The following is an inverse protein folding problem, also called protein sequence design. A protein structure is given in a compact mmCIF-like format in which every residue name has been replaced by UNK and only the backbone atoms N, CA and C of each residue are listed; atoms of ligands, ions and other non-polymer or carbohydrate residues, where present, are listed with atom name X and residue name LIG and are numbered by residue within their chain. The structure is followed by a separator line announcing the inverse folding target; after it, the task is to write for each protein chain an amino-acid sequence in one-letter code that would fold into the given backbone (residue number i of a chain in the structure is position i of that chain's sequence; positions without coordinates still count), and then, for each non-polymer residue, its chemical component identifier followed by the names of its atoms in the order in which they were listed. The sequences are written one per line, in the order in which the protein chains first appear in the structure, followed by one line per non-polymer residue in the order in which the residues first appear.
data_IF_716624051251
#
_entry.id   IF_716624051251
#
_cell.length_a   1.000
_cell.length_b   1.000
_cell.length_c   1.000
_cell.angle_alpha   90.00
_cell.angle_beta   90.00
_cell.angle_gamma   90.00
#
_symmetry.space_group_name_H-M   'P 1'
#
loop_
_entity.id
_entity.type
_entity.pdbx_description
1 polymer ?
#
# COMPACT_ATOMS: atom_id res chain seq x y z
N UNK A 1 -9.39 26.61 -11.41
CA UNK A 1 -8.94 25.82 -10.59
C UNK A 1 -7.89 25.09 -10.77
N UNK A 2 -6.58 25.51 -10.39
CA UNK A 2 -5.12 24.53 -10.24
C UNK A 2 -5.46 23.68 -9.38
N UNK A 3 -5.44 22.68 -9.52
CA UNK A 3 -5.03 21.49 -8.17
C UNK A 3 -3.86 21.71 -7.88
N UNK A 4 -3.16 21.87 -6.81
CA UNK A 4 -1.70 22.13 -6.23
C UNK A 4 -1.97 20.53 -6.15
N UNK A 5 -1.07 19.10 -6.46
CA UNK A 5 -0.81 18.40 -6.43
C UNK A 5 0.38 18.22 -4.71
N UNK A 6 -0.46 18.19 -3.98
CA UNK A 6 0.49 18.03 -2.46
C UNK A 6 0.82 16.57 -1.97
N UNK A 7 2.03 16.28 -1.76
CA UNK A 7 1.82 14.90 -1.24
C UNK A 7 1.91 15.01 0.40
N UNK A 8 2.06 15.43 0.57
CA UNK A 8 1.64 15.70 2.20
C UNK A 8 0.31 15.03 2.65
N UNK A 9 0.48 14.46 3.99
CA UNK A 9 -0.29 13.28 4.59
C UNK A 9 -1.94 14.78 4.72
N UNK A 10 -3.11 13.87 4.50
CA UNK A 10 -4.14 14.83 4.70
C UNK A 10 -4.62 14.37 6.35
N UNK A 11 -4.31 15.27 7.27
CA UNK A 11 -4.57 15.34 8.22
C UNK A 11 -6.07 16.05 9.17
N UNK A 12 -7.28 14.72 9.28
CA UNK A 12 -8.48 14.91 9.88
C UNK A 12 -8.83 15.04 11.24
N UNK A 13 -9.44 16.17 11.69
CA UNK A 13 -9.52 16.09 13.47
C UNK A 13 -10.73 15.42 13.61
N UNK A 14 -11.42 14.85 14.60
CA UNK A 14 -12.49 14.37 14.70
C UNK A 14 -13.09 14.66 15.46
N UNK A 15 -14.61 15.47 15.60
CA UNK A 15 -15.05 16.35 16.52
C UNK A 15 -15.42 15.77 17.59
N UNK A 16 -15.39 14.37 17.64
CA UNK A 16 -15.76 13.88 19.10
C UNK A 16 -14.40 13.29 19.16
N UNK A 17 -13.16 13.58 18.91
CA UNK A 17 -12.13 13.18 19.63
C UNK A 17 -10.59 12.26 18.64
N UNK A 18 -9.92 12.57 18.71
CA UNK A 18 -8.93 11.12 17.85
C UNK A 18 -8.59 12.17 16.51
N UNK A 19 -7.77 11.89 15.83
CA UNK A 19 -7.25 12.20 14.30
C UNK A 19 -7.05 11.26 13.23
N UNK A 20 -7.32 11.39 12.39
CA UNK A 20 -7.66 9.92 10.85
C UNK A 20 -6.40 10.89 9.91
N UNK A 21 -5.06 10.18 9.87
CA UNK A 21 -4.52 10.98 8.78
C UNK A 21 -4.62 9.92 7.46
N UNK A 22 -4.65 10.87 6.72
CA UNK A 22 -4.57 9.53 5.05
C UNK A 22 -3.38 10.01 4.70
N UNK A 23 -2.84 8.99 4.32
CA UNK A 23 -1.89 8.51 4.27
C UNK A 23 -1.54 7.48 2.90
N UNK A 24 -0.65 8.28 1.53
CA UNK A 24 -0.92 8.08 0.42
C UNK A 24 0.14 6.81 0.44
N UNK A 25 0.26 6.01 -0.54
CA UNK A 25 1.42 5.04 -0.21
C UNK A 25 1.14 4.95 -1.88
N UNK A 26 2.85 4.80 -2.24
CA UNK A 26 2.90 4.19 -3.88
C UNK A 26 3.00 2.56 -3.77
N UNK A 27 2.21 2.11 -4.83
CA UNK A 27 1.95 0.72 -4.89
C UNK A 27 3.06 -0.21 -5.32
N UNK A 28 3.28 -1.16 -4.92
CA UNK A 28 4.20 -2.29 -5.31
C UNK A 28 5.39 -1.99 -4.89
N UNK A 29 5.84 -0.74 -4.10
CA UNK A 29 7.13 -0.23 -3.70
C UNK A 29 7.61 -0.59 -2.74
N UNK A 30 8.74 -1.08 -2.13
CA UNK A 30 9.32 -1.07 -0.94
C UNK A 30 9.56 -0.04 -0.33
N UNK A 31 8.77 1.31 0.72
CA UNK A 31 9.16 2.14 1.01
C UNK A 31 10.18 2.15 1.31
N UNK A 32 11.47 3.22 1.22
CA UNK A 32 12.20 3.57 2.37
C UNK A 32 11.72 4.34 3.62
N UNK A 33 12.67 4.45 4.57
CA UNK A 33 11.99 4.90 6.40
C UNK A 33 11.44 6.61 6.14
N UNK A 34 11.91 6.94 5.28
CA UNK A 34 11.70 8.18 4.57
C UNK A 34 10.07 8.25 4.31
N UNK A 35 9.86 7.25 3.48
CA UNK A 35 8.26 7.59 2.83
C UNK A 35 7.48 7.42 3.68
N UNK A 36 7.49 6.32 5.18
CA UNK A 36 6.80 5.93 5.88
C UNK A 36 6.72 6.88 7.01
N UNK A 37 4.84 6.31 7.88
CA UNK A 37 4.04 7.22 8.39
C UNK A 37 4.97 7.30 9.80
N UNK A 38 5.42 8.24 10.10
CA UNK A 38 6.35 8.37 11.54
C UNK A 38 4.97 8.75 12.77
N UNK A 39 4.08 8.95 12.77
CA UNK A 39 3.32 9.02 13.61
C UNK A 39 2.95 7.86 14.33
N UNK A 40 2.19 8.01 15.26
CA UNK A 40 2.24 7.03 16.43
C UNK A 40 0.57 6.86 16.12
N UNK A 41 0.08 5.54 15.68
CA UNK A 41 -1.26 5.10 15.44
C UNK A 41 -1.54 3.75 16.40
N UNK A 42 -3.49 3.98 16.57
CA UNK A 42 -4.03 2.92 17.24
C UNK A 42 -4.94 1.93 16.40
N UNK A 43 -5.37 2.30 14.94
CA UNK A 43 -5.77 1.36 14.09
C UNK A 43 -5.43 2.19 12.89
N UNK A 44 -5.89 0.80 11.80
CA UNK A 44 -5.57 1.24 10.28
C UNK A 44 -7.03 0.99 9.65
N UNK A 45 -7.37 1.89 8.52
CA UNK A 45 -7.94 1.71 7.75
C UNK A 45 -7.38 1.75 6.15
N UNK A 46 -7.91 0.79 5.30
CA UNK A 46 -7.43 -0.07 4.03
C UNK A 46 -8.87 0.50 2.80
N UNK A 47 -7.81 1.02 2.18
CA UNK A 47 -9.14 1.70 1.52
C UNK A 47 -9.20 0.63 -0.11
N UNK A 48 -9.62 -0.42 0.91
CA UNK A 48 -9.79 -1.71 -0.18
C UNK A 48 -10.95 -2.63 0.35
N UNK A 49 -11.19 -3.54 -0.83
CA UNK A 49 -12.26 -4.22 -0.28
C UNK A 49 -12.27 -5.04 0.51
N UNK A 50 -13.09 -5.74 1.24
CA UNK A 50 -13.05 -6.71 2.44
C UNK A 50 -12.19 -7.85 2.10
N UNK A 51 -12.36 -8.81 1.03
CA UNK A 51 -11.42 -9.35 -0.05
C UNK A 51 -9.82 -9.23 -0.03
N UNK A 52 -9.64 -8.48 0.32
CA UNK A 52 -7.57 -7.80 0.47
C UNK A 52 -7.13 -8.46 1.28
N UNK A 53 -7.20 -8.99 2.23
CA UNK A 53 -6.49 -10.09 2.57
C UNK A 53 -6.53 -11.45 1.83
N UNK A 54 -7.65 -11.76 1.28
CA UNK A 54 -7.27 -13.06 0.74
C UNK A 54 -6.62 -12.99 -0.37
N UNK A 55 -6.37 -12.05 -1.06
CA UNK A 55 -5.58 -11.51 -1.86
C UNK A 55 -4.12 -11.03 -1.81
N UNK A 56 -4.05 -10.85 -0.45
CA UNK A 56 -2.46 -10.36 -0.08
C UNK A 56 -1.94 -12.23 0.18
N UNK A 57 -2.43 -13.24 0.60
CA UNK A 57 -2.25 -14.65 0.79
C UNK A 57 -1.94 -15.33 -0.18
N UNK A 58 -2.91 -15.30 -1.49
CA UNK A 58 -3.01 -15.58 -2.09
C UNK A 58 -1.79 -15.10 -3.58
N UNK A 59 -1.52 -13.89 -3.50
CA UNK A 59 -0.15 -13.30 -3.88
C UNK A 59 0.88 -13.72 -3.35
N UNK A 60 1.18 -13.94 -1.63
CA UNK A 60 2.08 -14.57 -1.02
C UNK A 60 2.34 -16.32 -1.61
N UNK A 61 1.07 -16.85 -1.87
CA UNK A 61 1.51 -18.14 -2.19
C UNK A 61 2.40 -18.27 -3.59
N UNK A 62 1.49 -17.64 -4.43
CA UNK A 62 1.68 -17.50 -6.06
C UNK A 62 3.40 -17.21 -6.05
N UNK A 63 3.77 -16.18 -5.35
CA UNK A 63 4.94 -15.53 -5.41
C UNK A 63 6.08 -16.64 -5.08
N UNK A 64 5.79 -17.76 -3.87
CA UNK A 64 6.09 -18.83 -3.57
C UNK A 64 6.71 -20.33 -4.41
N UNK A 65 5.35 -20.21 -5.27
CA UNK A 65 5.37 -21.06 -6.32
C UNK A 65 5.78 -20.59 -7.93
N UNK A 66 6.07 -19.50 -7.74
CA UNK A 66 6.38 -18.92 -9.48
C UNK A 66 6.62 -17.54 -8.93
N UNK A 67 7.94 -16.94 -8.47
CA UNK A 67 8.45 -15.96 -8.05
C UNK A 67 8.47 -14.54 -9.29
N UNK A 68 7.77 -13.56 -8.61
CA UNK A 68 7.55 -12.62 -10.27
C UNK A 68 6.09 -12.34 -11.23
N UNK A 69 4.93 -13.61 -10.58
CA UNK A 69 4.20 -14.04 -11.23
C UNK A 69 2.90 -13.41 -11.14
N UNK A 70 2.88 -12.50 -10.26
CA UNK A 70 1.84 -11.19 -9.68
C UNK A 70 2.40 -10.02 -10.56
N UNK A 71 3.58 -9.87 -10.57
CA UNK A 71 4.67 -8.74 -11.40
C UNK A 71 3.86 -8.74 -12.87
N UNK A 72 4.06 -10.04 -13.28
CA UNK A 72 3.81 -10.46 -14.94
C UNK A 72 2.71 -10.44 -15.06
N UNK A 73 1.63 -10.73 -14.29
CA UNK A 73 0.08 -10.47 -14.28
C UNK A 73 -0.24 -9.28 -14.59
N UNK A 74 -0.25 -8.65 -13.22
CA UNK A 74 -0.47 -7.02 -13.44
C UNK A 74 0.77 -5.93 -14.46
N UNK A 75 1.42 -6.41 -14.64
CA UNK A 75 1.94 -5.72 -16.38
C UNK A 75 1.20 -6.56 -17.42
N UNK A 76 0.67 -7.45 -17.74
CA UNK A 76 0.01 -7.67 -18.41
C UNK A 76 -1.10 -7.44 -18.60
N UNK A 77 -1.88 -7.48 -17.47
CA UNK A 77 -3.24 -6.98 -17.32
C UNK A 77 -3.79 -5.42 -17.91
N UNK A 78 -2.68 -4.95 -18.38
CA UNK A 78 -3.12 -3.83 -19.09
C UNK A 78 -4.19 -2.49 -18.18
N UNK A 79 -4.19 -1.26 -18.66
CA UNK A 79 -5.04 -0.38 -17.96
C UNK A 79 -4.08 0.74 -17.55
N UNK A 80 -4.42 1.46 -16.64
CA UNK A 80 -3.65 2.38 -15.89
C UNK A 80 -2.52 2.05 -14.96
N UNK A 81 -3.16 0.97 -14.50
CA UNK A 81 -2.67 0.36 -13.44
C UNK A 81 -0.97 -0.36 -14.05
N UNK A 82 -1.38 -1.25 -15.04
CA UNK A 82 -0.46 -1.34 -15.71
C UNK A 82 0.85 -0.57 -16.49
N UNK A 83 0.27 0.45 -16.95
CA UNK A 83 1.04 1.86 -17.18
C UNK A 83 1.73 1.83 -15.85
N UNK A 84 1.05 2.50 -14.85
CA UNK A 84 1.94 3.27 -13.31
C UNK A 84 2.83 1.79 -12.97
N UNK A 85 2.80 1.04 -12.83
CA UNK A 85 3.59 -0.35 -12.65
C UNK A 85 5.18 -0.23 -13.77
N UNK A 86 4.15 -0.28 -14.93
CA UNK A 86 5.49 0.07 -15.73
C UNK A 86 6.61 1.01 -15.54
N UNK A 87 6.48 2.29 -15.15
CA UNK A 87 6.92 3.07 -15.28
C UNK A 87 7.49 3.73 -13.73
N UNK A 88 7.17 2.42 -12.54
CA UNK A 88 7.74 2.41 -11.26
C UNK A 88 9.13 1.48 -11.48
N UNK A 89 8.67 0.67 -12.59
CA UNK A 89 10.11 -0.59 -12.66
C UNK A 89 11.13 0.51 -13.67
N UNK A 90 10.79 1.09 -13.83
CA UNK A 90 12.27 2.26 -14.52
C UNK A 90 12.54 3.39 -13.57
N UNK A 91 11.82 2.99 -12.28
CA UNK A 91 12.78 3.57 -11.09
C UNK A 91 14.33 3.07 -10.34
N UNK A 92 15.78 3.40 -10.97
CA UNK A 92 16.49 2.18 -10.25
C UNK A 92 17.03 2.43 -8.92
N UNK A 93 16.74 3.64 -8.38
CA UNK A 93 17.21 3.68 -6.96
C UNK A 93 15.52 2.85 -5.88
N UNK A 94 14.72 2.57 -6.17
CA UNK A 94 13.60 2.21 -5.22
C UNK A 94 13.71 0.51 -6.12
N UNK A 95 13.35 -0.09 -5.04
CA UNK A 95 12.59 -1.25 -5.43
C UNK A 95 11.08 -1.10 -5.75
N UNK A 96 10.74 -1.37 -6.75
CA UNK A 96 9.86 -1.11 -7.23
C UNK A 96 8.68 -2.73 -7.56
N UNK A 97 7.78 -2.69 -7.99
CA UNK A 97 7.15 -4.44 -8.87
C UNK A 97 7.21 -5.19 -7.65
N UNK A 98 6.98 -5.18 -6.66
CA UNK A 98 6.62 -5.94 -5.37
C UNK A 98 5.29 -6.24 -4.84
N UNK A 99 4.95 -7.85 -4.76
CA UNK A 99 3.45 -8.50 -4.85
C UNK A 99 3.73 -9.01 -3.37
N UNK A 100 2.71 -9.05 -2.33
CA UNK A 100 1.59 -8.49 -2.07
C UNK A 100 2.09 -6.88 -2.03
N UNK A 101 1.46 -5.67 -1.88
CA UNK A 101 1.69 -4.11 -1.89
C UNK A 101 2.21 -4.36 -0.97
N UNK A 102 4.00 -3.60 -0.26
CA UNK A 102 4.99 -4.28 0.41
C UNK A 102 4.83 -3.22 1.89
N UNK A 103 3.69 -2.18 1.50
CA UNK A 103 3.69 -0.84 2.52
C UNK A 103 2.25 -1.39 3.27
N UNK A 104 1.18 -1.52 2.74
CA UNK A 104 -0.28 -2.05 3.19
C UNK A 104 -0.23 -3.16 3.62
N UNK A 105 0.25 -4.52 3.24
CA UNK A 105 1.12 -5.38 4.07
C UNK A 105 1.30 -5.49 5.15
N UNK A 106 2.61 -4.91 5.20
CA UNK A 106 3.19 -4.29 6.47
C UNK A 106 2.96 -4.13 7.09
N UNK A 107 1.66 -2.83 7.66
CA UNK A 107 1.07 -2.00 8.24
C UNK A 107 0.27 -3.12 8.86
N UNK A 108 -1.30 -4.01 7.57
CA UNK A 108 -1.74 -4.59 8.22
C UNK A 108 -1.50 -5.75 9.23
N UNK A 109 -0.15 -6.18 8.91
CA UNK A 109 0.64 -7.73 9.52
C UNK A 109 1.14 -6.91 10.85
N UNK A 110 1.71 -5.66 11.11
CA UNK A 110 1.79 -5.06 12.14
C UNK A 110 0.41 -4.52 13.36
N UNK A 111 -0.50 -4.35 12.47
CA UNK A 111 -1.35 -4.18 13.23
C UNK A 111 -2.05 -5.08 13.90
N UNK A 112 -1.96 -6.52 12.98
CA UNK A 112 -2.56 -7.84 13.54
C UNK A 112 -2.04 -8.26 15.12
N UNK A 113 -0.16 -7.95 14.75
CA UNK A 113 0.53 -8.41 15.61
C UNK A 113 0.38 -7.67 16.76
N UNK A 114 -0.01 -6.37 17.06
CA UNK A 114 -0.02 -5.62 17.84
C UNK A 114 -1.81 -5.83 18.41
N UNK A 115 -2.54 -6.12 18.13
CA UNK A 115 -4.08 -6.26 18.13
C UNK A 115 -5.00 -5.06 18.04
N UNK A 116 -4.70 -4.32 17.01
CA UNK A 116 -5.23 -3.30 16.36
C UNK A 116 -6.22 -3.55 15.80
N UNK A 117 -7.29 -2.74 15.73
CA UNK A 117 -8.38 -3.01 15.08
C UNK A 117 -8.07 -2.28 13.70
N UNK A 118 -8.63 -3.65 12.62
CA UNK A 118 -8.29 -3.30 10.94
C UNK A 118 -9.71 -3.20 10.20
N UNK A 119 -9.95 -2.09 9.46
CA UNK A 119 -11.09 -1.41 8.62
C UNK A 119 -11.06 -1.82 7.66
N UNK A 120 -11.64 -2.29 6.86
CA UNK A 120 -11.78 -2.41 5.10
C UNK A 120 -13.45 -1.99 4.17
#
# INVERSE_FOLDING_TARGET
MSVELEWEDVVWKDPDGGTIVLHGVLPTTVHPRQLRPRIEWHAIALLEGPEIEDVWELEEASEVESQGINLTSAVLGGGIDSVLIQDLLQLDEIQTGRFPDPEPRRLHRLALRHDRPVYC
#
